data_IF_448059327123
#
_entry.id   IF_448059327123
#
_cell.length_a   1.000
_cell.length_b   1.000
_cell.length_c   1.000
_cell.angle_alpha   90.00
_cell.angle_beta   90.00
_cell.angle_gamma   90.00
#
_symmetry.space_group_name_H-M   'P 1'
#
loop_
_entity.id
_entity.type
_entity.pdbx_description
1 polymer ?
#
# COMPACT_ATOMS: atom_id res chain seq x y z
N UNK A 1 -29.95 -19.26 23.62
CA UNK A 1 -28.12 -19.40 23.26
C UNK A 1 -27.58 -20.80 23.30
N UNK A 2 -27.82 -21.61 23.61
CA UNK A 2 -27.00 -23.31 23.30
C UNK A 2 -27.46 -23.57 21.72
N UNK A 3 -28.94 -23.59 21.49
CA UNK A 3 -29.68 -23.69 20.30
C UNK A 3 -29.14 -22.97 19.11
N UNK A 4 -29.07 -21.76 19.78
CA UNK A 4 -28.77 -20.41 18.69
C UNK A 4 -27.39 -20.41 17.93
N UNK A 5 -26.07 -20.55 18.87
CA UNK A 5 -25.09 -20.91 18.26
C UNK A 5 -24.86 -22.03 17.62
N UNK A 6 -25.36 -23.32 17.69
CA UNK A 6 -25.75 -24.55 16.85
C UNK A 6 -26.22 -23.77 15.36
N UNK A 7 -26.50 -23.54 15.11
CA UNK A 7 -27.87 -22.86 13.84
C UNK A 7 -26.76 -22.29 13.42
N UNK A 8 -26.33 -21.21 14.08
CA UNK A 8 -25.72 -20.13 13.26
C UNK A 8 -24.15 -20.70 12.47
N UNK A 9 -23.51 -21.91 13.40
CA UNK A 9 -22.50 -22.79 13.23
C UNK A 9 -23.03 -23.47 11.80
N UNK A 10 -23.73 -24.50 11.65
CA UNK A 10 -24.39 -25.23 10.41
C UNK A 10 -24.56 -23.86 9.61
N UNK A 11 -24.88 -22.91 9.67
CA UNK A 11 -25.41 -22.08 8.34
C UNK A 11 -23.68 -21.24 8.17
N UNK A 12 -22.73 -21.13 8.85
CA UNK A 12 -21.62 -20.59 8.17
C UNK A 12 -20.85 -21.65 7.55
N UNK A 13 -21.01 -23.24 8.25
CA UNK A 13 -20.40 -24.26 7.38
C UNK A 13 -21.06 -24.40 5.91
N UNK A 14 -22.34 -24.76 5.85
CA UNK A 14 -23.34 -24.54 4.49
C UNK A 14 -22.91 -23.85 3.90
N UNK A 15 -22.51 -22.00 4.02
CA UNK A 15 -21.80 -20.74 2.93
C UNK A 15 -20.29 -21.35 2.84
N UNK A 16 -19.31 -22.12 3.40
CA UNK A 16 -18.33 -22.35 3.14
C UNK A 16 -18.47 -23.52 2.17
N UNK A 17 -19.09 -24.92 2.27
CA UNK A 17 -19.26 -26.02 1.51
C UNK A 17 -19.50 -25.31 0.16
N UNK A 18 -21.01 -23.97 0.25
CA UNK A 18 -21.32 -23.59 -1.19
C UNK A 18 -20.02 -22.99 -1.94
N UNK A 19 -19.48 -22.21 -1.34
CA UNK A 19 -18.48 -21.04 -1.65
C UNK A 19 -17.26 -21.78 -2.64
N UNK A 20 -17.08 -23.25 -1.62
CA UNK A 20 -16.10 -24.08 -2.27
C UNK A 20 -16.41 -25.12 -3.52
N UNK A 21 -17.77 -25.41 -3.75
CA UNK A 21 -18.18 -26.36 -4.59
C UNK A 21 -18.04 -25.26 -6.08
N UNK A 22 -18.03 -23.83 -6.06
CA UNK A 22 -18.73 -22.73 -6.95
C UNK A 22 -16.78 -22.67 -7.20
N UNK A 23 -15.88 -22.36 -6.43
CA UNK A 23 -14.82 -21.73 -6.79
C UNK A 23 -14.02 -23.07 -7.38
N UNK A 24 -14.65 -24.34 -7.41
CA UNK A 24 -13.46 -25.39 -7.64
C UNK A 24 -13.89 -25.40 -9.58
N UNK A 25 -14.85 -24.90 -9.71
CA UNK A 25 -15.36 -24.94 -11.24
C UNK A 25 -14.51 -23.53 -12.07
N UNK A 26 -13.44 -22.96 -11.41
CA UNK A 26 -12.93 -21.94 -11.83
C UNK A 26 -13.53 -20.40 -11.75
N UNK A 27 -14.89 -20.63 -12.83
CA UNK A 27 -15.81 -19.67 -13.21
C UNK A 27 -16.94 -19.03 -12.09
N UNK A 28 -16.44 -17.46 -10.90
CA UNK A 28 -17.12 -17.23 -10.09
C UNK A 28 -18.33 -16.73 -10.78
N UNK A 29 -19.93 -17.07 -10.26
CA UNK A 29 -20.83 -16.44 -10.50
C UNK A 29 -21.24 -15.58 -9.79
N UNK A 30 -22.72 -14.85 -9.87
CA UNK A 30 -23.55 -13.91 -9.33
C UNK A 30 -23.24 -14.43 -7.50
N UNK A 31 -23.77 -15.25 -7.01
CA UNK A 31 -24.18 -16.54 -6.23
C UNK A 31 -22.48 -16.23 -5.12
N UNK A 32 -21.50 -16.73 -5.96
CA UNK A 32 -20.28 -16.62 -5.99
C UNK A 32 -20.10 -15.30 -5.09
N UNK A 33 -19.97 -14.38 -5.67
CA UNK A 33 -19.55 -12.80 -5.74
C UNK A 33 -20.40 -12.38 -4.30
N UNK A 34 -21.89 -12.99 -4.52
CA UNK A 34 -22.52 -12.22 -2.99
C UNK A 34 -21.67 -13.00 -1.67
N UNK A 35 -21.15 -14.37 -1.76
CA UNK A 35 -20.98 -14.95 -0.64
C UNK A 35 -19.43 -14.34 -0.66
N UNK A 36 -18.75 -14.13 -1.56
CA UNK A 36 -17.65 -13.20 -1.19
C UNK A 36 -17.31 -12.25 -0.56
N UNK A 37 -18.28 -11.51 -1.14
CA UNK A 37 -18.74 -10.36 -0.47
C UNK A 37 -18.81 -10.56 1.07
N UNK A 38 -19.55 -11.24 1.36
CA UNK A 38 -20.14 -11.57 3.33
C UNK A 38 -18.88 -11.76 3.72
N UNK A 39 -18.49 -12.58 2.58
CA UNK A 39 -16.71 -13.33 3.68
C UNK A 39 -15.84 -11.74 4.32
N UNK A 40 -15.69 -10.77 2.80
CA UNK A 40 -15.16 -9.46 2.99
C UNK A 40 -15.35 -9.29 4.42
N UNK A 41 -16.86 -9.01 4.61
CA UNK A 41 -17.09 -8.13 5.61
C UNK A 41 -16.94 -8.55 6.73
N UNK A 42 -17.34 -10.33 7.10
CA UNK A 42 -16.61 -10.64 8.19
C UNK A 42 -15.49 -10.28 8.28
N UNK A 43 -14.77 -10.54 7.67
CA UNK A 43 -13.26 -10.99 8.06
C UNK A 43 -12.88 -9.04 8.19
N UNK A 44 -13.37 -7.96 7.49
CA UNK A 44 -13.52 -6.72 8.07
C UNK A 44 -13.64 -6.50 9.25
N UNK A 45 -15.19 -6.31 9.59
CA UNK A 45 -15.42 -6.53 11.18
C UNK A 45 -14.61 -6.90 11.71
N UNK A 46 -14.03 -8.15 11.86
CA UNK A 46 -12.80 -9.11 12.38
C UNK A 46 -11.86 -8.25 13.16
N UNK A 47 -11.10 -7.86 11.96
CA UNK A 47 -10.46 -6.55 12.61
C UNK A 47 -10.94 -5.18 13.66
N UNK A 48 -11.96 -5.58 14.12
CA UNK A 48 -12.57 -4.46 15.11
C UNK A 48 -12.73 -5.44 15.84
N UNK A 49 -12.44 -6.56 16.10
CA UNK A 49 -12.88 -7.66 17.11
C UNK A 49 -14.17 -8.16 17.20
N UNK A 50 -14.84 -7.90 15.89
CA UNK A 50 -16.78 -8.66 16.01
C UNK A 50 -16.41 -9.83 15.19
N UNK A 51 -16.94 -11.19 15.56
CA UNK A 51 -17.15 -11.88 14.57
C UNK A 51 -15.93 -12.86 14.31
N UNK A 52 -15.06 -13.18 15.28
CA UNK A 52 -13.65 -13.53 15.65
C UNK A 52 -13.57 -15.05 15.49
N UNK A 53 -14.73 -15.92 15.77
CA UNK A 53 -14.61 -17.29 15.36
C UNK A 53 -15.35 -17.62 14.25
N UNK A 54 -16.05 -17.11 13.36
CA UNK A 54 -16.49 -17.27 12.27
C UNK A 54 -15.01 -16.95 10.69
N UNK A 55 -14.34 -15.91 11.40
CA UNK A 55 -12.98 -15.48 10.25
C UNK A 55 -12.30 -16.20 10.30
N UNK A 56 -11.90 -16.71 11.79
CA UNK A 56 -11.22 -17.90 12.14
C UNK A 56 -11.61 -18.98 11.37
N UNK A 57 -12.58 -19.72 10.99
CA UNK A 57 -12.84 -20.61 10.21
C UNK A 57 -12.99 -20.22 8.47
N UNK A 58 -13.27 -19.00 8.17
CA UNK A 58 -13.28 -18.85 6.80
C UNK A 58 -11.32 -18.67 6.55
N UNK A 59 -10.55 -18.19 7.13
CA UNK A 59 -9.18 -17.88 6.77
C UNK A 59 -8.38 -19.07 7.46
N UNK A 60 -9.08 -20.39 8.36
CA UNK A 60 -8.41 -21.67 8.21
C UNK A 60 -8.76 -22.50 7.08
N UNK A 61 -10.05 -22.20 5.94
CA UNK A 61 -10.76 -23.29 5.27
C UNK A 61 -9.66 -23.45 4.24
N UNK A 62 -9.15 -25.12 4.03
CA UNK A 62 -8.62 -25.48 2.96
C UNK A 62 -9.21 -25.91 1.93
N UNK A 63 -10.20 -25.79 1.32
CA UNK A 63 -10.92 -26.07 0.12
C UNK A 63 -11.32 -24.25 -0.34
N UNK A 64 -11.25 -23.45 0.65
CA UNK A 64 -10.93 -21.94 0.00
C UNK A 64 -9.79 -21.31 -0.70
N UNK A 65 -8.79 -22.06 0.44
CA UNK A 65 -7.54 -21.91 -0.05
C UNK A 65 -6.98 -22.11 -0.90
N UNK A 66 -7.35 -23.79 -1.15
CA UNK A 66 -6.84 -24.27 -2.76
C UNK A 66 -7.54 -23.32 -3.66
N UNK A 67 -8.58 -23.35 -3.60
CA UNK A 67 -9.24 -22.07 -4.59
C UNK A 67 -8.88 -21.06 -5.21
N UNK A 68 -8.74 -20.21 -4.14
CA UNK A 68 -7.80 -18.62 -4.34
C UNK A 68 -6.51 -19.18 -5.20
N UNK A 69 -5.34 -20.01 -4.45
CA UNK A 69 -4.38 -20.56 -5.27
C UNK A 69 -4.69 -21.37 -6.24
N UNK A 70 -5.65 -21.90 -6.71
CA UNK A 70 -6.27 -22.23 -8.33
C UNK A 70 -5.82 -21.00 -9.12
N UNK A 71 -7.06 -20.22 -8.62
CA UNK A 71 -7.32 -18.71 -9.79
C UNK A 71 -6.36 -18.35 -9.89
N UNK A 72 -5.62 -17.93 -8.58
CA UNK A 72 -4.35 -17.12 -8.85
C UNK A 72 -3.27 -17.77 -9.82
N UNK A 73 -2.94 -19.07 -9.93
CA UNK A 73 -2.18 -19.57 -10.74
C UNK A 73 -2.68 -20.10 -12.11
N UNK A 74 -3.64 -20.09 -12.14
CA UNK A 74 -4.56 -20.03 -13.75
C UNK A 74 -4.33 -19.00 -14.13
N UNK A 75 -4.52 -17.98 -13.73
CA UNK A 75 -4.62 -16.05 -14.54
C UNK A 75 -3.34 -15.56 -14.06
N UNK A 76 -2.50 -15.82 -13.29
CA UNK A 76 -0.79 -15.91 -12.94
C UNK A 76 -0.03 -16.19 -14.64
N UNK A 77 -1.14 -17.59 -14.92
CA UNK A 77 -0.38 -18.49 -15.96
C UNK A 77 -0.67 -18.02 -17.57
N UNK A 78 -1.31 -17.25 -17.38
CA UNK A 78 -2.17 -16.48 -18.42
C UNK A 78 -1.31 -15.19 -18.88
N UNK A 79 -0.58 -14.58 -17.68
CA UNK A 79 -0.11 -13.41 -17.80
C UNK A 79 -0.68 -12.45 -18.95
N UNK A 80 0.16 -11.92 -19.54
CA UNK A 80 -0.60 -10.63 -20.38
C UNK A 80 -1.98 -11.01 -20.89
N UNK A 81 -2.11 -12.10 -21.71
CA UNK A 81 -3.14 -12.43 -22.07
C UNK A 81 -4.45 -11.90 -21.50
N UNK A 82 -4.19 -11.99 -20.05
CA UNK A 82 -5.27 -11.69 -19.33
C UNK A 82 -6.54 -10.55 -19.71
N UNK A 83 -5.58 -9.32 -20.26
CA UNK A 83 -5.91 -8.29 -20.60
C UNK A 83 -7.26 -8.77 -22.28
N UNK A 84 -6.17 -9.79 -22.95
CA UNK A 84 -7.44 -10.23 -24.04
C UNK A 84 -8.54 -10.63 -23.64
N UNK A 85 -9.28 -11.72 -22.49
CA UNK A 85 -9.72 -12.70 -22.69
C UNK A 85 -11.09 -11.91 -21.84
N UNK A 86 -12.28 -12.99 -21.74
CA UNK A 86 -13.62 -12.88 -20.90
C UNK A 86 -13.53 -12.08 -19.48
N UNK A 87 -14.24 -11.11 -19.39
CA UNK A 87 -14.55 -10.14 -18.21
C UNK A 87 -14.59 -10.94 -16.85
N UNK A 88 -15.46 -12.13 -17.33
CA UNK A 88 -15.47 -12.96 -15.99
C UNK A 88 -14.46 -13.66 -15.40
N UNK A 89 -13.54 -13.72 -15.84
CA UNK A 89 -12.21 -14.43 -14.99
C UNK A 89 -11.53 -12.88 -14.34
N UNK A 90 -11.44 -12.05 -14.77
CA UNK A 90 -11.14 -10.27 -14.16
C UNK A 90 -12.09 -10.35 -13.08
N UNK A 91 -13.42 -10.13 -13.27
CA UNK A 91 -13.78 -9.56 -11.82
C UNK A 91 -14.12 -10.95 -10.98
N UNK A 92 -13.94 -12.25 -11.26
CA UNK A 92 -13.51 -13.56 -10.10
C UNK A 92 -12.23 -12.93 -9.27
N UNK A 93 -10.74 -12.36 -10.02
CA UNK A 93 -9.63 -12.25 -9.51
C UNK A 93 -10.34 -10.57 -8.61
N UNK A 94 -10.88 -9.99 -9.17
CA UNK A 94 -11.32 -8.40 -7.78
C UNK A 94 -12.09 -9.70 -7.10
N UNK A 95 -12.92 -9.98 -6.78
CA UNK A 95 -13.39 -10.27 -5.71
C UNK A 95 -12.23 -11.28 -4.65
N UNK A 96 -11.57 -12.14 -5.45
CA UNK A 96 -11.05 -12.97 -4.30
C UNK A 96 -9.35 -12.19 -4.50
N UNK A 97 -9.12 -11.34 -4.70
CA UNK A 97 -8.28 -10.48 -4.22
C UNK A 97 -8.79 -9.50 -2.87
N UNK A 98 -10.12 -9.12 -3.00
CA UNK A 98 -10.58 -8.31 -2.25
C UNK A 98 -10.75 -9.38 -0.76
N UNK A 99 -10.98 -10.21 -1.04
CA UNK A 99 -11.11 -11.39 0.02
C UNK A 99 -9.73 -11.48 0.51
N UNK A 100 -8.67 -11.69 -0.49
CA UNK A 100 -7.59 -11.75 0.10
C UNK A 100 -7.15 -10.30 1.07
N UNK A 101 -7.31 -9.58 0.44
CA UNK A 101 -7.01 -8.26 1.59
C UNK A 101 -7.68 -7.57 2.41
N UNK A 102 -9.27 -9.00 3.21
CA UNK A 102 -9.48 -8.03 4.10
C UNK A 102 -8.96 -9.54 5.12
N UNK A 103 -8.31 -10.83 4.40
CA UNK A 103 -8.02 -12.36 5.22
C UNK A 103 -6.83 -11.49 5.59
N UNK A 104 -5.98 -11.03 5.20
CA UNK A 104 -5.01 -10.25 5.29
C UNK A 104 -4.97 -8.90 6.79
N UNK A 105 -5.87 -8.37 6.52
CA UNK A 105 -6.45 -7.35 7.41
C UNK A 105 -7.11 -8.03 9.16
N UNK A 106 -7.25 -9.25 8.83
CA UNK A 106 -8.44 -9.77 9.83
C UNK A 106 -7.30 -10.73 10.66
N UNK A 107 -5.99 -11.58 9.84
CA UNK A 107 -5.06 -11.94 10.00
C UNK A 107 -3.58 -11.32 10.83
N UNK A 108 -3.76 -10.31 10.65
CA UNK A 108 -2.94 -9.24 11.51
C UNK A 108 -3.17 -8.61 12.16
N UNK A 109 -4.63 -8.97 12.97
CA UNK A 109 -5.34 -8.16 13.69
C UNK A 109 -5.42 -9.06 15.01
N UNK A 110 -6.01 -10.80 14.12
CA UNK A 110 -6.29 -11.71 15.18
C UNK A 110 -5.30 -13.08 15.59
N UNK A 111 -4.35 -12.72 14.69
CA UNK A 111 -3.56 -13.85 14.92
C UNK A 111 -1.45 -13.10 15.04
N UNK A 112 -1.92 -12.30 15.66
CA UNK A 112 -0.18 -11.40 15.97
C UNK A 112 0.86 -12.22 16.86
N UNK A 113 0.63 -13.42 17.36
CA UNK A 113 1.48 -14.44 17.61
C UNK A 113 2.00 -15.38 16.56
N UNK A 114 1.45 -15.52 15.66
CA UNK A 114 1.63 -16.49 14.22
C UNK A 114 1.45 -16.04 13.13
N UNK A 115 2.71 -15.29 12.32
CA UNK A 115 2.73 -14.91 11.30
C UNK A 115 4.24 -15.49 11.00
N UNK A 116 4.13 -16.65 10.00
CA UNK A 116 5.09 -16.98 8.91
C UNK A 116 5.57 -16.12 7.99
N UNK A 117 6.04 -15.02 7.98
CA UNK A 117 6.37 -14.40 6.31
C UNK A 117 6.90 -15.58 5.06
N UNK A 118 7.39 -16.89 5.73
CA UNK A 118 7.49 -17.60 4.39
C UNK A 118 6.31 -18.29 4.12
N UNK A 119 5.16 -17.89 3.67
CA UNK A 119 3.77 -17.67 3.86
C UNK A 119 3.81 -16.90 2.14
N UNK A 120 4.25 -15.39 2.99
CA UNK A 120 4.01 -15.08 1.57
C UNK A 120 5.58 -14.47 0.84
N UNK A 121 6.77 -14.89 1.26
CA UNK A 121 7.92 -14.60 0.95
C UNK A 121 8.79 -16.20 0.42
N UNK A 122 9.36 -16.11 -0.30
CA UNK A 122 9.89 -17.50 -0.65
C UNK A 122 11.38 -17.42 0.11
N UNK A 123 11.54 -18.67 0.74
CA UNK A 123 12.51 -19.33 1.96
C UNK A 123 13.12 -20.07 1.72
N UNK A 124 14.26 -20.24 1.42
CA UNK A 124 15.59 -21.31 1.10
C UNK A 124 15.15 -22.56 2.05
N UNK A 125 14.74 -22.73 3.50
CA UNK A 125 14.75 -23.59 4.16
C UNK A 125 13.32 -23.95 4.19
N UNK A 126 12.91 -25.00 3.30
CA UNK A 126 11.43 -25.78 3.37
C UNK A 126 11.21 -26.66 4.58
N UNK A 127 11.69 -26.55 6.09
CA UNK A 127 11.41 -27.23 7.00
C UNK A 127 10.24 -27.31 7.84
N UNK A 128 10.01 -26.00 7.91
CA UNK A 128 9.37 -25.21 8.83
C UNK A 128 7.61 -25.06 8.18
N UNK A 129 6.48 -25.54 8.75
CA UNK A 129 5.23 -26.04 8.88
C UNK A 129 4.46 -24.77 8.62
N UNK A 130 4.19 -24.68 6.72
CA UNK A 130 3.71 -23.25 6.90
C UNK A 130 2.06 -23.02 7.69
N UNK A 131 1.29 -22.01 8.07
CA UNK A 131 0.24 -21.98 8.31
C UNK A 131 -0.45 -22.15 6.88
N UNK A 132 -1.80 -23.17 6.88
CA UNK A 132 -2.33 -23.19 6.04
C UNK A 132 -3.29 -22.10 6.10
N UNK A 133 -3.41 -20.95 5.75
CA UNK A 133 -4.16 -19.82 5.76
C UNK A 133 -4.49 -19.45 4.11
N UNK A 134 -5.27 -18.60 3.91
CA UNK A 134 -5.04 -17.64 2.28
C UNK A 134 -4.07 -17.16 2.47
N UNK A 135 -3.54 -17.24 1.54
CA UNK A 135 -2.06 -16.53 1.17
C UNK A 135 -1.78 -16.79 -0.45
N UNK A 136 -1.64 -15.17 -0.73
CA UNK A 136 -0.74 -15.18 -2.54
C UNK A 136 0.62 -14.75 -2.17
N UNK A 137 1.53 -15.53 -2.70
CA UNK A 137 2.94 -14.73 -2.45
C UNK A 137 3.20 -13.06 -2.81
N UNK A 138 4.24 -12.90 -2.55
CA UNK A 138 4.04 -11.83 -3.22
C UNK A 138 4.82 -11.62 -4.47
N UNK A 139 5.86 -12.38 -5.15
CA UNK A 139 5.94 -12.32 -6.51
C UNK A 139 4.21 -12.80 -7.75
N UNK A 140 3.56 -13.27 -7.05
CA UNK A 140 2.25 -13.35 -7.74
C UNK A 140 1.48 -11.95 -7.74
N UNK A 141 1.96 -12.07 -6.42
CA UNK A 141 0.82 -10.06 -6.58
C UNK A 141 1.36 -9.41 -7.37
N UNK A 142 3.06 -9.08 -7.53
CA UNK A 142 3.47 -8.59 -8.59
C UNK A 142 3.84 -8.73 -9.91
N UNK A 143 3.72 -10.32 -10.69
CA UNK A 143 3.06 -10.45 -11.56
C UNK A 143 1.56 -9.43 -12.06
N UNK A 144 0.60 -9.94 -11.36
CA UNK A 144 -0.90 -9.29 -11.33
C UNK A 144 -0.58 -8.14 -11.58
N UNK A 145 0.15 -7.71 -10.84
CA UNK A 145 0.49 -5.89 -11.08
C UNK A 145 1.38 -5.30 -12.14
N UNK A 146 1.91 -6.49 -12.54
CA UNK A 146 2.81 -5.70 -13.93
C UNK A 146 1.87 -6.08 -14.96
N UNK A 147 1.03 -7.07 -15.62
CA UNK A 147 0.36 -7.27 -16.64
C UNK A 147 -1.42 -7.23 -16.24
N UNK A 148 -1.74 -7.46 -15.06
CA UNK A 148 -2.98 -7.24 -14.99
C UNK A 148 -3.99 -5.75 -15.50
N UNK A 149 -5.18 -5.65 -15.93
CA UNK A 149 -5.70 -4.50 -15.89
C UNK A 149 -5.94 -3.66 -14.76
N UNK A 150 -6.51 -2.73 -14.83
CA UNK A 150 -6.29 -1.58 -14.12
C UNK A 150 -6.72 -1.43 -12.65
N UNK A 151 -7.57 -1.75 -12.68
CA UNK A 151 -8.53 -2.81 -11.22
C UNK A 151 -8.08 -4.09 -10.79
N UNK A 152 -7.74 -5.11 -11.10
CA UNK A 152 -6.58 -5.98 -10.37
C UNK A 152 -5.40 -5.37 -10.26
N UNK A 153 -4.37 -4.21 -10.55
CA UNK A 153 -3.40 -3.91 -10.03
C UNK A 153 -3.51 -2.69 -9.13
N UNK A 154 -3.91 -2.29 -8.95
CA UNK A 154 -4.54 -1.21 -7.44
C UNK A 154 -5.23 -2.12 -6.39
N UNK A 155 -5.85 -3.42 -6.47
CA UNK A 155 -6.42 -4.27 -5.77
C UNK A 155 -4.82 -5.34 -5.18
N UNK A 156 -4.14 -5.32 -6.27
CA UNK A 156 -3.12 -6.39 -5.93
C UNK A 156 -1.98 -5.74 -5.35
N UNK A 157 -1.50 -4.25 -5.98
CA UNK A 157 -0.83 -3.06 -4.85
C UNK A 157 -1.35 -2.90 -3.61
N UNK A 158 -2.09 -2.89 -3.50
CA UNK A 158 -3.07 -2.64 -1.90
C UNK A 158 -2.74 -4.05 -1.25
N UNK A 159 -2.63 -5.03 -1.48
CA UNK A 159 -2.88 -6.32 -0.71
C UNK A 159 -1.01 -6.30 -0.88
N UNK A 160 -0.12 -6.36 -1.40
CA UNK A 160 1.39 -5.80 -1.09
C UNK A 160 1.38 -5.07 -0.43
N UNK A 161 1.14 -3.53 0.07
CA UNK A 161 1.09 -3.09 0.73
C UNK A 161 0.79 -3.45 2.31
N UNK A 162 0.25 -4.50 2.35
CA UNK A 162 -0.90 -4.76 3.26
C UNK A 162 0.32 -6.13 3.65
N UNK A 163 0.72 -7.17 3.09
CA UNK A 163 1.67 -7.96 3.49
C UNK A 163 3.24 -7.39 3.80
N UNK A 164 3.59 -6.04 2.98
CA UNK A 164 4.38 -5.59 3.42
C UNK A 164 4.81 -5.15 4.91
N UNK A 165 3.90 -3.67 5.03
CA UNK A 165 3.29 -3.61 6.46
C UNK A 165 3.23 -4.84 7.62
N UNK A 166 2.50 -5.86 7.45
CA UNK A 166 1.89 -7.00 8.72
C UNK A 166 3.82 -7.84 8.21
N UNK A 167 4.40 -7.72 7.47
CA UNK A 167 5.93 -8.36 7.81
C UNK A 167 6.42 -7.31 8.63
N UNK A 168 6.28 -5.95 8.31
CA UNK A 168 7.81 -4.64 8.97
C UNK A 168 6.87 -5.54 10.27
N UNK A 169 5.80 -4.96 10.76
CA UNK A 169 5.02 -5.18 12.57
C UNK A 169 5.60 -5.99 13.21
N UNK A 170 5.61 -7.12 12.42
CA UNK A 170 5.61 -8.08 12.88
C UNK A 170 7.58 -8.47 13.08
N UNK A 171 7.96 -8.21 12.46
CA UNK A 171 9.37 -8.11 12.74
C UNK A 171 9.80 -7.00 13.98
N UNK A 172 8.99 -5.76 13.65
CA UNK A 172 9.30 -4.69 14.59
C UNK A 172 9.13 -5.45 15.98
N UNK A 173 8.40 -5.92 16.38
CA UNK A 173 8.15 -6.50 17.67
C UNK A 173 8.67 -8.10 18.09
N UNK A 174 8.88 -8.84 17.49
CA UNK A 174 9.28 -10.19 17.61
C UNK A 174 11.28 -9.42 17.74
N UNK A 175 11.76 -8.72 16.70
CA UNK A 175 12.67 -8.92 16.55
C UNK A 175 13.59 -10.07 15.19
N UNK A 176 12.54 -10.75 14.99
CA UNK A 176 13.19 -12.17 14.03
C UNK A 176 13.64 -11.91 12.91
N UNK A 177 14.79 -12.77 12.44
CA UNK A 177 15.64 -12.53 11.54
C UNK A 177 14.65 -12.80 10.36
N UNK A 178 14.85 -12.05 8.92
CA UNK A 178 14.36 -12.58 7.90
C UNK A 178 14.86 -13.34 7.04
N UNK A 179 14.28 -14.42 6.87
CA UNK A 179 15.45 -15.67 5.95
C UNK A 179 14.09 -15.29 4.40
N UNK A 180 14.96 -14.72 3.81
CA UNK A 180 13.88 -14.33 2.35
C UNK A 180 15.31 -14.42 1.04
N UNK A 181 15.06 -15.09 0.33
CA UNK A 181 15.56 -15.31 -1.37
C UNK A 181 16.08 -13.68 -1.59
N UNK A 182 17.56 -13.33 -1.37
CA UNK A 182 17.81 -12.03 -2.17
C UNK A 182 17.82 -11.77 -3.66
N UNK A 183 17.85 -12.73 -4.59
CA UNK A 183 17.09 -12.82 -6.23
C UNK A 183 15.48 -12.70 -5.97
N UNK A 184 15.03 -12.97 -5.02
CA UNK A 184 13.32 -12.90 -4.82
C UNK A 184 12.94 -11.75 -4.22
N UNK A 185 13.43 -10.82 -3.19
CA UNK A 185 13.44 -9.89 -3.07
C UNK A 185 13.67 -8.99 -4.20
N UNK A 186 15.37 -9.05 -5.27
CA UNK A 186 15.11 -8.41 -6.03
C UNK A 186 14.34 -7.92 -7.33
N UNK A 187 13.34 -9.47 -7.77
CA UNK A 187 12.41 -9.54 -8.34
C UNK A 187 11.33 -8.41 -7.56
N UNK A 188 10.91 -8.47 -6.78
CA UNK A 188 9.75 -7.88 -6.21
C UNK A 188 10.03 -6.06 -6.00
N UNK A 189 11.55 -6.11 -5.59
CA UNK A 189 12.10 -4.36 -6.04
C UNK A 189 11.89 -3.97 -7.29
N UNK A 190 12.49 -4.26 -8.35
CA UNK A 190 12.47 -4.41 -9.58
C UNK A 190 10.87 -3.64 -10.20
N UNK A 191 10.09 -4.49 -10.16
CA UNK A 191 8.49 -4.75 -10.41
C UNK A 191 8.05 -3.67 -9.58
N UNK A 192 8.56 -3.17 -8.21
CA UNK A 192 7.56 -2.43 -7.55
C UNK A 192 8.26 -0.73 -7.97
N UNK A 193 9.84 -0.94 -8.29
CA UNK A 193 10.63 0.52 -8.80
C UNK A 193 9.73 1.03 -10.28
N UNK A 194 9.65 -0.53 -11.29
CA UNK A 194 9.06 0.12 -12.33
C UNK A 194 8.10 0.30 -12.62
N UNK A 195 7.13 0.29 -11.54
CA UNK A 195 5.39 0.86 -11.20
C UNK A 195 5.38 1.87 -10.52
N UNK A 196 6.04 2.66 -9.55
CA UNK A 196 6.30 4.26 -9.26
C UNK A 196 5.90 4.68 -10.50
N UNK A 197 6.31 5.07 -12.05
CA UNK A 197 5.97 5.64 -13.09
C UNK A 197 4.62 5.30 -13.67
N UNK A 198 4.22 4.64 -12.85
CA UNK A 198 2.73 3.89 -13.48
C UNK A 198 1.73 5.43 -13.58
N UNK A 199 0.72 5.22 -14.67
CA UNK A 199 -0.38 6.58 -14.49
C UNK A 199 -1.42 6.29 -13.44
N UNK A 200 -1.77 4.96 -13.35
CA UNK A 200 -2.57 5.28 -12.10
C UNK A 200 -1.56 5.38 -10.67
N UNK A 201 -1.88 6.71 -9.98
CA UNK A 201 -1.46 7.46 -9.04
C UNK A 201 -1.81 6.58 -7.62
N UNK A 202 -2.79 5.48 -7.66
CA UNK A 202 -2.93 4.65 -6.43
C UNK A 202 -1.25 3.60 -6.04
N UNK A 203 -1.84 2.74 -7.69
CA UNK A 203 -0.92 2.07 -7.80
C UNK A 203 0.79 2.49 -7.42
N UNK A 204 0.91 3.70 -8.32
CA UNK A 204 2.45 4.22 -7.57
C UNK A 204 3.17 4.72 -6.13
N UNK A 205 2.08 4.85 -5.88
CA UNK A 205 2.02 5.12 -4.19
C UNK A 205 1.84 3.92 -3.41
N UNK A 206 1.04 3.24 -3.24
CA UNK A 206 1.17 1.62 -3.16
C UNK A 206 2.57 1.07 -3.03
N UNK A 207 2.70 1.47 -4.61
CA UNK A 207 4.80 1.01 -4.95
C UNK A 207 5.41 1.72 -4.32
N UNK A 208 5.41 3.23 -4.25
CA UNK A 208 5.99 4.00 -3.25
C UNK A 208 6.20 3.40 -2.08
N UNK A 209 5.41 3.33 -1.14
CA UNK A 209 5.19 2.58 0.54
C UNK A 209 5.47 1.21 0.47
N UNK A 210 5.37 0.36 -0.62
CA UNK A 210 6.45 -1.12 -0.32
C UNK A 210 7.47 -1.16 -0.38
N UNK A 211 8.09 0.41 -1.46
CA UNK A 211 9.91 0.38 -1.16
C UNK A 211 10.29 0.83 0.13
N UNK A 212 9.35 1.94 0.58
CA UNK A 212 9.67 2.55 1.85
C UNK A 212 9.93 1.87 2.98
N UNK A 213 9.06 0.89 3.36
CA UNK A 213 8.91 -0.19 3.84
C UNK A 213 10.24 -1.35 3.72
N UNK A 214 10.34 -2.04 2.75
CA UNK A 214 11.39 -2.42 2.65
C UNK A 214 13.08 -2.07 2.53
N UNK A 215 13.22 -0.87 2.64
CA UNK A 215 14.32 0.05 2.70
C UNK A 215 14.56 0.45 4.03
N UNK A 216 13.35 0.26 4.94
CA UNK A 216 13.55 -0.24 6.51
C UNK A 216 13.64 -1.14 6.99
N UNK A 217 13.56 -2.46 6.36
CA UNK A 217 13.96 -3.63 6.98
C UNK A 217 15.70 -3.73 7.14
N UNK A 218 16.62 -2.55 6.74
CA UNK A 218 17.85 -2.62 6.59
C UNK A 218 18.30 -2.67 8.20
N UNK A 219 17.32 -1.67 8.75
CA UNK A 219 17.78 -1.79 10.38
C UNK A 219 17.23 -2.86 11.29
N UNK A 220 16.42 -3.27 10.43
CA UNK A 220 15.82 -4.94 10.87
C UNK A 220 17.00 -5.84 10.63
N UNK A 221 18.01 -5.76 9.79
CA UNK A 221 19.46 -6.73 9.80
C UNK A 221 19.50 -7.56 8.54
N UNK A 222 18.46 -6.75 7.69
CA UNK A 222 18.55 -7.24 5.82
C UNK A 222 19.37 -5.98 5.38
N UNK A 223 20.83 -5.92 5.33
CA UNK A 223 21.55 -4.91 5.20
C UNK A 223 21.66 -4.71 3.68
N UNK A 224 21.28 -6.14 2.70
CA UNK A 224 21.55 -6.13 1.70
C UNK A 224 20.39 -5.64 0.70
N UNK A 225 19.35 -5.23 1.02
CA UNK A 225 18.00 -4.67 0.36
C UNK A 225 18.98 -3.47 0.12
N UNK A 226 19.38 -2.61 0.86
CA UNK A 226 20.05 -1.11 0.99
C UNK A 226 20.82 -1.11 -0.39
N UNK A 227 21.36 -2.11 -0.94
CA UNK A 227 22.45 -2.51 -1.76
C UNK A 227 21.46 -3.24 -3.20
N UNK A 228 20.24 -3.50 -3.20
CA UNK A 228 19.25 -3.66 -3.89
C UNK A 228 18.47 -2.27 -4.66
N UNK A 229 18.27 -1.65 -3.23
CA UNK A 229 17.37 -0.68 -3.83
C UNK A 229 18.04 0.63 -4.00
N UNK A 230 19.28 0.63 -3.92
CA UNK A 230 20.48 1.78 -4.01
C UNK A 230 20.69 1.69 -5.09
N UNK A 231 20.34 0.70 -6.31
CA UNK A 231 19.99 1.03 -7.72
C UNK A 231 20.10 1.94 -8.71
N UNK A 232 20.53 1.84 -9.78
CA UNK A 232 20.19 3.39 -11.01
C UNK A 232 19.07 3.70 -11.10
N UNK A 233 17.98 2.48 -10.39
CA UNK A 233 16.64 2.89 -10.70
C UNK A 233 15.80 4.02 -9.73
N UNK A 234 16.85 3.77 -8.24
CA UNK A 234 16.08 4.53 -7.22
C UNK A 234 16.84 5.70 -7.29
N UNK A 235 17.70 5.86 -8.30
CA UNK A 235 18.51 7.14 -8.52
C UNK A 235 17.72 7.76 -9.81
N UNK A 236 17.17 7.14 -10.26
CA UNK A 236 16.33 7.85 -11.58
C UNK A 236 15.14 8.51 -11.06
N UNK A 237 14.69 7.93 -9.66
CA UNK A 237 13.28 8.44 -9.62
C UNK A 237 13.51 9.40 -8.65
N UNK A 238 15.18 9.67 -8.14
CA UNK A 238 15.09 10.93 -7.19
C UNK A 238 15.60 12.13 -8.20
N UNK A 239 16.26 11.72 -9.39
CA UNK A 239 16.56 12.76 -10.66
C UNK A 239 15.47 12.95 -11.00
N UNK A 240 14.32 12.54 -11.30
CA UNK A 240 13.18 13.25 -11.50
C UNK A 240 12.33 13.76 -10.99
N UNK A 241 12.48 13.71 -9.57
CA UNK A 241 11.61 14.38 -8.22
C UNK A 241 12.43 15.19 -8.50
N UNK A 242 13.46 15.40 -8.46
CA UNK A 242 14.07 16.63 -8.16
C UNK A 242 13.95 17.97 -9.37
N UNK A 243 14.43 17.52 -10.75
CA UNK A 243 13.64 18.43 -11.86
C UNK A 243 12.32 18.69 -11.71
N UNK A 244 11.66 17.69 -11.41
CA UNK A 244 10.48 18.03 -11.07
C UNK A 244 10.04 19.21 -10.32
N UNK A 245 10.23 19.06 -9.10
CA UNK A 245 9.96 20.27 -7.92
C UNK A 245 11.09 21.75 -8.27
N UNK A 246 12.21 21.31 -8.82
CA UNK A 246 13.43 22.44 -8.70
C UNK A 246 13.35 23.27 -10.44
N UNK A 247 12.56 22.73 -10.99
CA UNK A 247 12.23 22.95 -12.34
C UNK A 247 11.38 22.52 -13.13
N UNK A 248 9.86 22.86 -12.79
CA UNK A 248 8.82 22.48 -12.57
C UNK A 248 8.19 22.74 -14.52
N UNK A 249 9.03 24.13 -15.32
CA UNK A 249 8.73 24.25 -16.44
C UNK A 249 9.33 23.36 -17.55
N UNK A 250 10.56 22.73 -16.82
CA UNK A 250 11.10 21.54 -18.09
C UNK A 250 10.30 20.49 -17.36
N UNK A 251 9.82 19.94 -16.35
CA UNK A 251 9.17 18.88 -15.94
C UNK A 251 8.61 18.02 -16.99
N UNK A 252 8.43 16.46 -17.43
CA UNK A 252 7.27 15.55 -18.27
C UNK A 252 6.16 16.51 -17.65
N UNK A 253 5.31 16.14 -18.22
CA UNK A 253 3.90 16.61 -18.04
C UNK A 253 2.94 15.03 -17.68
N UNK A 254 3.75 13.67 -18.08
CA UNK A 254 3.59 12.46 -17.46
C UNK A 254 4.34 12.10 -16.23
N UNK A 255 4.68 13.07 -15.73
CA UNK A 255 5.41 12.98 -14.58
C UNK A 255 4.50 14.09 -13.38
N UNK A 256 4.03 15.07 -13.63
CA UNK A 256 3.77 16.24 -12.76
C UNK A 256 2.57 15.73 -11.48
N UNK A 257 2.17 14.25 -11.36
CA UNK A 257 1.50 13.82 -10.29
C UNK A 257 2.31 12.86 -9.70
N UNK A 258 3.70 12.68 -9.73
CA UNK A 258 3.98 11.75 -9.61
C UNK A 258 5.19 11.95 -8.40
N UNK A 259 5.50 13.41 -8.17
CA UNK A 259 6.07 14.18 -7.01
C UNK A 259 5.76 13.35 -5.54
N UNK A 260 4.78 12.94 -5.52
CA UNK A 260 4.19 12.25 -4.13
C UNK A 260 4.86 10.68 -3.69
N UNK A 261 4.95 9.97 -4.77
CA UNK A 261 5.60 8.86 -4.77
C UNK A 261 7.35 8.69 -4.33
N UNK A 262 7.47 9.80 -5.63
CA UNK A 262 9.25 9.51 -5.73
C UNK A 262 9.85 10.15 -4.31
N UNK A 263 8.75 11.83 -3.75
CA UNK A 263 9.39 11.92 -2.54
C UNK A 263 9.41 11.09 -1.58
N UNK A 264 8.32 10.33 -1.60
CA UNK A 264 8.06 8.71 -0.23
C UNK A 264 9.76 8.32 -0.17
N UNK A 265 9.81 7.52 -1.54
CA UNK A 265 11.05 6.88 -1.56
C UNK A 265 12.39 7.83 -1.18
N UNK A 266 12.63 8.98 -1.94
CA UNK A 266 13.54 9.97 -2.08
C UNK A 266 14.07 9.99 0.01
N UNK A 267 12.56 10.33 0.81
CA UNK A 267 12.77 10.52 2.08
C UNK A 267 13.05 9.01 3.13
N UNK A 268 12.81 7.51 2.37
CA UNK A 268 12.94 6.68 2.67
C UNK A 268 14.50 6.71 2.75
N UNK A 269 14.51 6.35 1.30
CA UNK A 269 16.63 6.85 1.18
C UNK A 269 17.26 7.63 2.36
N UNK A 270 16.94 8.86 2.20
CA UNK A 270 17.67 9.40 3.61
C UNK A 270 17.55 8.77 4.83
N UNK A 271 16.74 8.23 5.23
CA UNK A 271 16.40 7.64 6.50
C UNK A 271 17.37 6.49 6.77
N UNK A 272 17.95 5.75 5.84
CA UNK A 272 18.86 4.48 5.67
C UNK A 272 20.18 5.11 6.47
N UNK A 273 20.56 4.03 6.94
CA UNK A 273 21.92 3.87 7.99
C UNK A 273 23.22 4.33 6.87
N UNK A 274 23.06 3.77 6.34
CA UNK A 274 24.21 3.89 4.87
C UNK A 274 23.39 4.55 3.94
N UNK A 275 23.36 6.29 3.86
CA UNK A 275 23.06 6.77 2.79
C UNK A 275 23.76 6.61 1.39
N UNK A 276 22.92 5.97 -0.22
CA UNK A 276 23.69 6.23 -1.09
C UNK A 276 24.58 7.19 -1.43
N UNK A 277 25.97 7.09 -1.73
CA UNK A 277 26.63 8.63 -1.95
C UNK A 277 25.93 9.29 -3.02
N UNK A 278 25.43 8.67 -4.31
CA UNK A 278 25.10 9.79 -5.26
C UNK A 278 24.03 10.93 -4.92
N UNK A 279 23.10 10.67 -3.65
CA UNK A 279 22.58 11.80 -3.06
C UNK A 279 22.53 12.63 -2.84
N UNK A 280 23.97 12.67 -2.64
CA UNK A 280 24.11 14.27 -2.42
C UNK A 280 24.50 15.03 -3.48
N UNK A 281 25.07 14.33 -4.96
CA UNK A 281 25.04 14.75 -5.91
C UNK A 281 23.93 14.80 -6.85
N UNK A 282 22.62 14.62 -6.37
CA UNK A 282 21.29 14.80 -7.09
C UNK A 282 20.34 15.45 -5.88
N UNK A 283 20.36 15.92 -4.88
CA UNK A 283 20.49 17.35 -3.99
C UNK A 283 21.51 17.80 -3.49
N UNK A 284 22.24 18.30 -4.66
CA UNK A 284 23.15 19.83 -4.18
C UNK A 284 22.38 21.16 -4.21
N UNK A 285 23.17 21.81 -3.97
CA UNK A 285 22.99 23.28 -3.61
C UNK A 285 22.02 23.95 -4.39
N UNK A 286 22.08 23.96 -6.06
CA UNK A 286 21.69 24.32 -6.62
C UNK A 286 19.96 23.84 -6.77
N UNK A 287 20.00 22.54 -6.86
CA UNK A 287 19.24 21.87 -7.02
C UNK A 287 17.84 22.14 -5.74
N UNK A 288 18.50 22.00 -4.67
CA UNK A 288 17.87 22.42 -3.35
C UNK A 288 17.00 23.64 -3.35
N UNK A 289 18.43 24.59 -3.71
CA UNK A 289 17.39 25.99 -3.80
C UNK A 289 16.23 26.23 -4.96
N UNK A 290 16.83 25.28 -6.09
CA UNK A 290 15.66 25.56 -7.00
C UNK A 290 14.14 24.90 -6.65
N UNK A 291 14.43 23.66 -5.86
CA UNK A 291 13.28 23.25 -4.82
C UNK A 291 12.63 24.32 -3.99
N UNK A 292 13.64 24.82 -3.10
CA UNK A 292 12.96 25.75 -2.16
C UNK A 292 12.36 26.64 -2.65
N UNK A 293 12.16 27.21 -3.50
CA UNK A 293 12.22 28.81 -4.37
C UNK A 293 10.80 27.91 -5.19
N UNK A 294 10.72 26.98 -5.66
CA UNK A 294 9.52 26.89 -6.84
C UNK A 294 8.02 25.95 -6.18
N UNK A 295 8.58 25.60 -4.39
CA UNK A 295 7.47 24.92 -4.16
C UNK A 295 7.04 26.23 -3.14
N UNK A 296 5.53 26.60 -3.23
CA UNK A 296 4.75 27.14 -2.77
C UNK A 296 3.68 26.67 -1.61
N UNK A 297 2.77 27.36 -0.77
CA UNK A 297 2.23 26.55 -0.22
C UNK A 297 0.47 26.01 -0.61
N UNK A 298 0.58 26.40 -1.90
CA UNK A 298 -0.93 25.36 -2.65
C UNK A 298 -0.23 24.26 -2.96
N UNK A 299 0.88 23.72 -2.87
CA UNK A 299 1.81 22.90 -3.69
C UNK A 299 1.93 21.75 -2.86
N UNK A 300 2.16 22.14 -0.98
CA UNK A 300 2.37 21.28 0.02
C UNK A 300 1.85 19.98 0.05
N UNK A 301 2.31 18.66 -0.02
CA UNK A 301 1.84 18.04 0.74
C UNK A 301 2.62 16.90 1.94
N UNK A 302 2.31 16.34 2.43
CA UNK A 302 3.20 15.11 3.47
C UNK A 302 4.03 14.65 3.27
N UNK A 303 4.07 14.39 2.02
CA UNK A 303 5.18 13.57 1.47
C UNK A 303 6.29 14.79 1.09
N UNK A 304 6.34 15.89 0.94
CA UNK A 304 7.16 16.95 0.09
C UNK A 304 7.86 17.21 1.83
N UNK A 305 6.90 17.84 2.41
CA UNK A 305 7.59 18.23 3.90
C UNK A 305 8.17 17.09 4.48
N UNK A 306 7.48 15.92 4.03
CA UNK A 306 8.74 14.62 5.29
C UNK A 306 9.79 14.41 4.08
N UNK A 307 10.45 15.06 3.02
CA UNK A 307 11.10 15.12 2.03
C UNK A 307 12.22 16.02 2.70
N UNK A 308 11.64 17.56 2.75
CA UNK A 308 12.43 18.48 3.31
C UNK A 308 12.88 18.50 4.55
N UNK A 309 12.16 17.63 5.55
CA UNK A 309 12.39 17.23 6.96
C UNK A 309 14.09 16.39 6.72
N UNK A 310 14.05 15.32 6.25
CA UNK A 310 14.97 14.42 6.02
C UNK A 310 15.97 15.14 5.49
N UNK A 311 15.75 15.96 4.47
CA UNK A 311 16.99 16.74 3.63
C UNK A 311 17.52 17.59 4.79
N UNK A 312 17.04 18.27 5.55
CA UNK A 312 17.55 18.87 6.80
C UNK A 312 18.34 18.30 8.16
N UNK A 313 17.54 17.36 8.76
CA UNK A 313 17.92 16.68 9.67
C UNK A 313 19.11 15.06 9.02
N UNK A 314 19.71 15.60 7.68
CA UNK A 314 20.68 14.98 6.82
C UNK A 314 21.68 15.54 6.50
N UNK A 315 21.94 16.82 7.08
CA UNK A 315 22.40 18.22 6.68
C UNK A 315 22.41 18.49 5.04
N UNK A 316 21.55 18.25 4.66
CA UNK A 316 21.22 18.62 2.87
C UNK A 316 21.05 20.15 3.05
N UNK A 317 20.22 20.66 3.69
CA UNK A 317 19.89 21.94 3.87
C UNK A 317 20.61 23.18 4.11
N UNK A 318 21.08 24.22 3.72
CA UNK A 318 21.95 25.19 4.34
C UNK A 318 20.77 26.30 5.82
N UNK A 319 21.47 26.72 6.26
CA UNK A 319 20.61 27.53 7.27
C UNK A 319 19.89 28.97 6.45
N UNK A 320 20.02 28.98 5.72
CA UNK A 320 19.25 30.19 4.81
C UNK A 320 17.92 29.24 4.25
N UNK A 321 18.47 28.17 3.42
CA UNK A 321 17.37 27.07 2.99
C UNK A 321 16.32 26.89 4.05
N UNK A 322 16.84 26.18 5.26
CA UNK A 322 16.31 25.93 6.54
C UNK A 322 15.52 27.17 6.96
N UNK A 323 15.33 28.02 6.55
CA UNK A 323 15.09 30.57 7.26
C UNK A 323 13.94 29.69 6.03
N UNK A 324 14.44 29.34 5.06
CA UNK A 324 12.95 29.72 3.69
C UNK A 324 11.98 28.64 4.14
N UNK A 325 12.20 27.50 4.05
CA UNK A 325 11.26 26.37 4.61
C UNK A 325 10.55 26.80 5.59
N UNK A 326 11.32 27.14 6.73
CA UNK A 326 10.24 27.58 8.00
C UNK A 326 9.46 28.55 7.66
N UNK A 327 9.55 29.70 6.97
CA UNK A 327 8.98 30.86 6.15
C UNK A 327 7.59 30.47 5.50
N UNK A 328 7.96 29.20 4.90
CA UNK A 328 7.17 28.25 4.18
C UNK A 328 5.74 27.65 4.65
N UNK A 329 5.89 27.15 5.57
CA UNK A 329 5.75 26.50 6.08
C UNK A 329 4.77 27.03 7.50
N UNK A 330 5.31 28.69 8.15
CA UNK A 330 4.33 29.38 8.52
C UNK A 330 3.17 30.11 7.64
N UNK A 331 3.58 30.26 6.35
CA UNK A 331 2.29 30.89 5.49
C UNK A 331 1.89 30.04 5.21
N UNK A 332 1.76 29.16 4.90
CA UNK A 332 0.81 27.98 4.73
C UNK A 332 0.09 27.87 5.85
N UNK A 333 0.33 27.47 7.65
CA UNK A 333 -0.20 27.55 8.53
C UNK A 333 -1.52 28.69 8.76
N UNK A 334 -0.67 30.18 8.51
CA UNK A 334 -1.33 31.13 8.40
C UNK A 334 -2.66 30.73 7.48
N UNK A 335 -2.80 30.47 6.63
CA UNK A 335 -3.98 30.34 5.19
C UNK A 335 -4.74 29.23 6.03
N UNK A 336 -4.34 28.11 6.23
CA UNK A 336 -5.06 27.00 6.57
C UNK A 336 -6.08 27.19 7.49
N UNK A 337 -5.42 28.13 8.91
CA UNK A 337 -6.85 28.87 9.88
C UNK A 337 -7.27 30.26 9.00
N UNK A 338 -7.36 30.58 8.25
CA UNK A 338 -7.95 31.79 7.77
C UNK A 338 -9.43 30.51 6.95
N UNK A 339 -8.97 29.30 5.97
CA UNK A 339 -9.98 29.00 5.19
C UNK A 339 -10.67 27.62 6.24
N UNK A 340 -10.32 27.52 7.44
CA UNK A 340 -11.39 26.50 8.10
C UNK A 340 -11.94 27.39 8.61
N UNK A 341 -12.30 29.16 9.02
CA UNK A 341 -13.37 30.01 9.06
C UNK A 341 -14.40 29.69 8.22
N UNK A 342 -14.08 29.44 6.87
CA UNK A 342 -14.99 29.65 5.45
C UNK A 342 -15.54 28.15 5.23
N UNK A 343 -14.93 26.77 5.21
CA UNK A 343 -15.54 25.70 4.86
C UNK A 343 -16.51 25.42 5.36
N UNK A 344 -17.87 25.24 4.63
CA UNK A 344 -18.61 24.33 4.94
C UNK A 344 -18.47 22.80 3.88
N UNK A 345 -18.40 21.76 4.85
CA UNK A 345 -18.09 20.71 4.49
C UNK A 345 -18.87 20.31 2.94
N UNK A 346 -18.28 20.29 1.85
CA UNK A 346 -18.47 19.71 0.60
C UNK A 346 -17.70 18.37 0.48
N UNK A 347 -18.98 17.22 0.66
CA UNK A 347 -18.26 15.95 0.63
C UNK A 347 -17.87 15.52 -1.30
N UNK A 348 -17.13 15.28 -1.28
CA UNK A 348 -16.29 15.34 -2.50
C UNK A 348 -17.58 14.35 -3.19
N UNK A 349 -18.48 14.57 -3.98
CA UNK A 349 -18.75 13.90 -4.76
C UNK A 349 -18.27 13.09 -5.80
N UNK A 350 -17.86 12.24 -5.23
CA UNK A 350 -17.25 10.86 -6.95
C UNK A 350 -18.37 11.06 -7.67
N UNK A 351 -17.74 11.71 -9.12
CA UNK A 351 -18.48 11.76 -10.36
C UNK A 351 -18.53 10.42 -10.89
N UNK A 352 -19.73 9.29 -10.20
CA UNK A 352 -20.25 8.93 -11.38
C UNK A 352 -20.70 9.07 -12.57
N UNK A 353 -19.55 8.91 -13.52
CA UNK A 353 -20.29 8.77 -14.72
C UNK A 353 -20.36 7.27 -15.02
N UNK A 354 -21.38 6.82 -14.87
CA UNK A 354 -21.93 5.06 -15.69
C UNK A 354 -23.20 4.61 -14.89
N UNK A 355 -24.50 4.51 -15.94
CA UNK A 355 -25.18 3.98 -15.15
C UNK A 355 -25.80 3.17 -13.73
N UNK A 356 -27.08 3.01 -13.64
CA UNK A 356 -27.34 2.46 -11.72
C UNK A 356 -26.85 0.77 -12.11
N UNK A 357 -25.63 0.79 -11.35
CA UNK A 357 -25.25 -0.69 -11.40
C UNK A 357 -25.96 -1.73 -11.06
N UNK A 358 -25.88 -3.06 -11.42
CA UNK A 358 -26.74 -4.05 -10.83
C UNK A 358 -25.95 -4.10 -8.94
N UNK A 359 -26.40 -4.95 -8.25
CA UNK A 359 -26.37 -5.05 -7.17
C UNK A 359 -24.85 -5.75 -6.61
N UNK A 360 -24.25 -6.30 -7.26
CA UNK A 360 -22.98 -6.59 -7.58
C UNK A 360 -22.11 -5.91 -7.61
N UNK A 361 -22.03 -4.94 -8.84
CA UNK A 361 -21.61 -3.72 -8.92
C UNK A 361 -21.13 -2.62 -7.79
N UNK A 362 -22.39 -2.49 -7.17
CA UNK A 362 -22.56 -1.87 -5.70
C UNK A 362 -21.88 -2.20 -4.61
N UNK A 363 -21.97 -3.68 -4.10
CA UNK A 363 -21.09 -4.64 -3.33
C UNK A 363 -19.52 -4.34 -3.86
N UNK A 364 -19.36 -4.79 -4.99
CA UNK A 364 -17.79 -4.29 -5.49
C UNK A 364 -17.39 -3.02 -4.81
N UNK A 365 -18.11 -1.84 -5.42
CA UNK A 365 -17.35 -0.65 -5.09
C UNK A 365 -17.35 -0.19 -3.62
N UNK A 366 -18.56 -0.99 -3.03
CA UNK A 366 -18.43 -0.72 -1.17
C UNK A 366 -17.35 -1.43 -0.77
N UNK A 367 -17.17 -2.25 -1.08
CA UNK A 367 -15.54 -3.32 -0.64
C UNK A 367 -14.51 -2.36 -1.09
N UNK A 368 -14.62 -1.98 -2.32
CA UNK A 368 -13.31 -1.09 -3.25
C UNK A 368 -13.07 -0.05 -1.75
N UNK A 369 -14.57 0.59 -1.52
CA UNK A 369 -14.18 2.08 -0.83
C UNK A 369 -14.09 1.47 0.80
N UNK A 370 -14.35 0.26 1.22
CA UNK A 370 -13.71 -0.54 2.30
C UNK A 370 -12.53 -0.33 2.22
N UNK A 371 -11.80 -0.84 1.45
CA UNK A 371 -10.50 -1.16 1.02
C UNK A 371 -9.26 -0.04 1.22
N UNK A 372 -9.80 0.83 0.58
CA UNK A 372 -9.30 2.41 -0.04
C UNK A 372 -9.15 3.73 1.39
N UNK A 373 -10.12 3.16 1.86
CA UNK A 373 -10.89 4.09 2.87
C UNK A 373 -11.70 3.67 3.97
N UNK A 374 -10.90 2.75 4.73
CA UNK A 374 -11.53 1.70 5.71
C UNK A 374 -11.96 2.59 7.04
N UNK A 375 -11.99 3.84 7.14
CA UNK A 375 -12.36 5.06 7.88
C UNK A 375 -13.86 5.52 7.35
N UNK A 376 -14.29 5.30 6.37
CA UNK A 376 -15.72 5.93 6.21
C UNK A 376 -16.86 5.98 6.89
N UNK A 377 -16.74 4.67 7.98
CA UNK A 377 -18.03 4.74 9.14
C UNK A 377 -17.34 5.48 9.95
N UNK A 378 -16.26 5.78 10.04
CA UNK A 378 -15.60 6.58 11.90
C UNK A 378 -15.38 8.27 11.15
N UNK A 379 -15.81 9.39 12.43
CA UNK A 379 -15.86 10.59 11.74
C UNK A 379 -14.53 11.74 12.20
N UNK A 380 -13.46 10.89 12.58
CA UNK A 380 -12.28 11.14 13.05
C UNK A 380 -10.98 10.68 12.33
N UNK A 381 -10.98 10.97 11.21
CA UNK A 381 -10.02 10.60 10.15
C UNK A 381 -9.12 11.70 10.38
N UNK A 382 -7.76 11.68 10.19
CA UNK A 382 -6.90 12.84 9.47
C UNK A 382 -6.84 13.16 8.46
N UNK A 383 -7.31 14.26 7.69
CA UNK A 383 -7.52 14.68 7.03
C UNK A 383 -6.18 14.32 5.89
N UNK A 384 -5.53 14.62 4.60
CA UNK A 384 -4.33 15.18 4.39
C UNK A 384 -3.95 16.08 4.93
N UNK A 385 -4.68 17.07 4.86
CA UNK A 385 -4.86 18.54 5.73
C UNK A 385 -3.70 18.31 7.15
N UNK A 386 -4.82 17.38 7.79
CA UNK A 386 -4.15 17.44 9.60
C UNK A 386 -2.76 16.32 9.58
N UNK A 387 -2.97 15.52 8.37
CA UNK A 387 -1.59 14.68 8.00
C UNK A 387 0.04 15.68 7.76
N UNK A 388 -0.65 16.90 7.26
CA UNK A 388 0.25 17.70 6.35
C UNK A 388 1.07 18.75 7.65
N UNK A 389 -0.26 18.96 8.54
CA UNK A 389 -0.05 19.61 9.85
C UNK A 389 1.31 18.91 10.98
N UNK A 390 0.53 17.79 11.21
CA UNK A 390 1.68 17.01 11.60
C UNK A 390 2.92 16.73 11.18
N UNK A 391 3.29 16.69 9.95
CA UNK A 391 4.28 16.51 9.62
C UNK A 391 5.20 17.82 9.41
N UNK A 392 4.70 18.94 9.55
CA UNK A 392 5.08 20.71 9.53
C UNK A 392 5.49 20.62 11.03
N UNK A 393 4.82 19.96 12.10
CA UNK A 393 4.43 20.27 13.40
C UNK A 393 6.45 19.11 13.76
N UNK A 394 6.54 18.34 13.41
CA UNK A 394 7.60 17.30 13.33
C UNK A 394 8.65 18.61 12.48
N UNK A 395 8.65 18.72 11.84
CA UNK A 395 9.75 20.16 11.28
C UNK A 395 9.99 20.96 12.06
N UNK A 396 9.43 21.53 12.43
CA UNK A 396 9.39 23.09 13.54
C UNK A 396 10.07 21.94 14.93
N UNK A 397 9.99 20.79 15.32
CA UNK A 397 10.74 20.19 16.08
C UNK A 397 12.11 19.81 15.82
N UNK A 398 11.97 19.29 15.29
CA UNK A 398 13.44 18.55 14.48
C UNK A 398 14.50 19.97 14.78
N UNK A 399 14.35 20.87 13.79
CA UNK A 399 15.10 22.16 13.27
C UNK A 399 14.88 22.61 14.25
N UNK A 400 14.36 22.74 15.84
CA UNK A 400 14.64 23.33 17.17
C UNK A 400 15.57 22.73 18.04
N UNK A 401 16.09 21.57 17.96
CA UNK A 401 16.81 20.24 18.36
C UNK A 401 18.22 20.66 17.72
N UNK A 402 18.50 20.59 16.01
CA UNK A 402 19.48 20.55 15.60
C UNK A 402 19.94 22.54 15.31
N UNK A 403 19.32 23.15 15.12
CA UNK A 403 19.58 24.60 15.58
C UNK A 403 19.94 25.65 16.15
#
# INVERSE_FOLDING_TARGET
>A
MRNDQKSDKEKENQLLEFLNAKLESTLCDEESFVVIGIFCLVLHHSANHVLKHTSRAILLNKSLISAVDAIVQTVSAKGPSLADEEAGMEHCLIFVLLLYFFSLKSLFTNFQEILYWKNFLQSPDDEVQQLSVICIRCHDLCRLMHFGPPLVKVVASQCLVEVLSGISEQRNINHNELRCSLNYLESIVMVIEGLVFCGDYVVAMNCAMCLSMLLRWEKLGLVEIGVIIGSKWSRLIVEELVMTLATPNLASKCLANQHKPAARIAAALLRMDKIPGWIRSVFDNSCISGIVENISAGSLSPDIVMLLRELMTRNYLSKDQVACVHHLFQVYRNQAYEDITKVTFTKQSIETVVGIPDDIGKMRIMLFNLMLYPSALDPVVPTDHNRLLEEIDMFFHESSILL
#
